data_IF_960662940761
#
_entry.id   IF_960662940761
#
_cell.length_a   1.000
_cell.length_b   1.000
_cell.length_c   1.000
_cell.angle_alpha   90.00
_cell.angle_beta   90.00
_cell.angle_gamma   90.00
#
_symmetry.space_group_name_H-M   'P 1'
#
loop_
_entity.id
_entity.type
_entity.pdbx_description
1 polymer ?
#
# COMPACT_ATOMS: atom_id res chain seq x y z
N UNK A 1 4.21 54.37 -6.58
CA UNK A 1 4.87 53.62 -5.61
C UNK A 1 4.20 53.70 -4.48
N UNK A 2 4.02 53.30 -3.61
CA UNK A 2 3.09 53.31 -2.55
C UNK A 2 4.08 54.48 -1.41
N UNK A 3 3.80 55.69 -0.90
CA UNK A 3 4.28 56.69 -0.02
C UNK A 3 4.72 56.70 1.17
N UNK A 4 4.01 55.63 1.90
CA UNK A 4 3.36 54.76 3.23
C UNK A 4 3.91 53.62 3.41
N UNK A 5 4.76 52.77 2.96
CA UNK A 5 4.82 51.19 3.42
C UNK A 5 4.02 51.07 4.74
N UNK A 6 4.22 51.94 5.68
CA UNK A 6 3.90 51.35 7.07
C UNK A 6 2.89 51.51 7.06
N UNK A 7 1.82 52.52 6.64
CA UNK A 7 0.23 52.27 6.96
C UNK A 7 0.13 51.32 6.02
N UNK A 8 0.57 51.19 4.88
CA UNK A 8 0.03 49.83 3.93
C UNK A 8 0.29 48.30 4.64
N UNK A 9 1.53 47.91 5.28
CA UNK A 9 1.36 47.04 6.04
C UNK A 9 0.95 46.82 7.22
N UNK A 10 0.59 47.87 8.22
CA UNK A 10 -0.10 47.88 8.98
C UNK A 10 -1.32 47.75 8.50
N UNK A 11 -1.92 48.30 8.20
CA UNK A 11 -3.96 48.05 7.09
C UNK A 11 -3.67 46.76 7.35
N UNK A 12 -2.64 45.97 6.48
CA UNK A 12 -2.57 44.50 5.58
C UNK A 12 -2.69 43.59 6.83
N UNK A 13 -2.16 44.09 7.78
CA UNK A 13 -2.09 42.63 8.87
C UNK A 13 -3.43 42.62 9.81
N UNK A 14 -3.79 43.74 9.87
CA UNK A 14 -4.88 44.26 10.58
C UNK A 14 -6.80 43.75 9.82
N UNK A 15 -6.57 43.51 8.23
CA UNK A 15 -7.46 43.28 7.29
C UNK A 15 -6.94 41.58 7.14
N UNK A 16 -6.40 40.95 7.56
CA UNK A 16 -6.25 39.81 7.98
C UNK A 16 -7.03 39.15 8.71
N UNK A 17 -6.49 39.83 10.19
CA UNK A 17 -7.34 39.49 10.91
C UNK A 17 -8.83 39.82 10.58
N UNK A 18 -9.49 40.80 10.67
CA UNK A 18 -10.84 41.17 10.16
C UNK A 18 -11.18 40.37 9.35
N UNK A 19 -10.84 40.32 8.40
CA UNK A 19 -11.58 39.72 7.46
C UNK A 19 -11.86 37.65 7.67
N UNK A 20 -10.92 37.64 8.91
CA UNK A 20 -11.25 35.72 9.90
C UNK A 20 -12.64 36.03 10.65
N UNK A 21 -12.86 37.28 11.13
CA UNK A 21 -14.03 37.59 11.93
C UNK A 21 -15.26 38.01 11.07
N UNK A 22 -15.50 38.50 10.35
CA UNK A 22 -16.43 39.68 9.23
C UNK A 22 -17.36 38.58 9.10
N UNK A 23 -18.73 38.37 9.28
CA UNK A 23 -19.61 37.55 8.12
C UNK A 23 -19.74 38.02 6.79
N UNK A 24 -19.87 36.96 6.37
CA UNK A 24 -19.92 36.31 4.78
C UNK A 24 -20.70 37.23 3.95
N UNK A 25 -21.91 38.23 4.35
CA UNK A 25 -22.38 39.27 3.64
C UNK A 25 -21.79 40.71 4.44
N UNK A 26 -21.10 40.93 4.60
CA UNK A 26 -20.36 42.27 4.69
C UNK A 26 -18.85 41.90 4.05
N UNK A 27 -18.50 40.73 3.62
CA UNK A 27 -16.78 40.34 3.14
C UNK A 27 -17.04 41.22 1.65
N UNK A 28 -17.20 42.60 1.44
CA UNK A 28 -17.29 43.75 -0.11
C UNK A 28 -16.05 44.38 -0.08
N UNK A 29 -16.26 44.89 -0.98
CA UNK A 29 -14.84 45.67 -1.05
C UNK A 29 -15.29 46.94 -0.84
N UNK A 30 -16.19 47.08 -0.41
CA UNK A 30 -16.95 48.60 0.07
C UNK A 30 -17.24 48.39 1.49
N UNK A 31 -17.35 47.70 2.42
CA UNK A 31 -17.31 47.56 3.68
C UNK A 31 -15.56 47.80 4.16
N UNK A 32 -14.76 46.86 3.13
CA UNK A 32 -13.26 46.88 3.71
C UNK A 32 -12.75 47.76 3.50
N UNK A 33 -12.68 48.77 2.36
CA UNK A 33 -12.65 49.97 2.41
C UNK A 33 -12.94 51.10 3.19
N UNK A 34 -14.26 51.22 3.66
CA UNK A 34 -14.72 51.79 4.52
C UNK A 34 -14.00 52.28 5.83
N UNK A 35 -13.99 50.49 6.07
CA UNK A 35 -13.17 50.09 7.32
C UNK A 35 -11.58 50.08 7.64
N UNK A 36 -11.34 50.09 6.53
CA UNK A 36 -9.71 50.36 5.94
C UNK A 36 -9.51 52.17 6.07
N UNK A 37 -10.17 52.81 5.74
CA UNK A 37 -9.97 54.33 5.59
C UNK A 37 -10.40 55.17 6.91
N UNK A 38 -11.20 54.28 7.57
CA UNK A 38 -11.40 54.96 9.37
C UNK A 38 -10.61 54.35 9.79
N UNK A 39 -10.12 53.06 10.03
CA UNK A 39 -8.72 52.92 10.89
C UNK A 39 -7.50 53.60 10.35
N UNK A 40 -6.67 53.71 8.97
CA UNK A 40 -5.86 54.45 9.11
C UNK A 40 -6.20 55.53 9.28
N UNK A 41 -7.50 56.37 9.46
CA UNK A 41 -7.79 57.78 9.45
C UNK A 41 -7.31 58.04 11.34
N UNK A 42 -7.49 57.11 11.98
CA UNK A 42 -7.36 57.12 13.52
C UNK A 42 -5.79 56.65 13.33
N UNK A 43 -5.11 55.80 12.78
CA UNK A 43 -3.61 55.39 13.13
C UNK A 43 -2.99 56.17 12.83
N UNK A 44 -3.50 57.47 11.83
CA UNK A 44 -2.83 58.55 11.59
C UNK A 44 -3.05 59.71 12.64
N UNK A 45 -4.08 59.93 13.33
CA UNK A 45 -4.29 60.58 14.12
C UNK A 45 -3.50 60.25 15.56
N UNK A 46 -3.24 59.30 16.07
CA UNK A 46 -2.28 58.52 16.87
C UNK A 46 -0.95 58.56 16.49
N UNK A 47 -0.61 59.02 16.05
CA UNK A 47 1.34 59.16 15.57
C UNK A 47 1.43 60.83 15.67
N UNK A 48 2.82 61.25 16.18
CA UNK A 48 3.32 62.13 16.32
C UNK A 48 3.97 63.12 14.68
N UNK A 49 4.03 61.59 14.11
CA UNK A 49 4.75 61.69 12.52
C UNK A 49 3.43 61.44 11.51
N UNK A 50 2.29 61.11 11.73
CA UNK A 50 1.04 60.64 11.27
C UNK A 50 0.76 62.00 9.95
N UNK A 51 1.73 63.76 10.05
CA UNK A 51 1.03 64.12 8.92
C UNK A 51 0.99 64.22 7.71
N UNK A 52 1.68 63.58 6.75
CA UNK A 52 2.49 63.73 5.40
C UNK A 52 1.31 63.08 4.60
N UNK A 53 0.76 61.85 4.82
CA UNK A 53 -0.73 61.58 4.19
C UNK A 53 -2.28 62.23 4.68
N UNK A 54 -2.05 63.04 3.44
CA UNK A 54 -3.37 63.07 2.62
C UNK A 54 -4.84 61.98 3.04
N UNK A 55 -6.07 62.41 2.79
CA UNK A 55 -7.13 61.40 3.07
C UNK A 55 -7.24 60.82 1.82
N UNK A 56 -6.68 61.46 0.71
CA UNK A 56 -7.03 60.88 -0.78
C UNK A 56 -6.05 59.71 -1.00
N UNK A 57 -5.09 59.77 -0.33
CA UNK A 57 -4.09 58.57 0.12
C UNK A 57 -4.34 57.61 0.76
N UNK A 58 -4.80 58.01 1.92
CA UNK A 58 -5.66 56.92 2.76
C UNK A 58 -6.88 56.08 2.17
N UNK A 59 -7.50 56.88 1.57
CA UNK A 59 -8.33 56.09 0.90
C UNK A 59 -7.99 55.49 -0.59
N UNK A 60 -7.24 55.64 -1.28
CA UNK A 60 -6.48 54.55 -1.85
C UNK A 60 -5.73 53.64 -1.43
N UNK A 61 -4.92 53.24 -0.75
CA UNK A 61 -4.83 52.84 -0.07
C UNK A 61 -5.68 51.57 0.94
N UNK A 62 -6.92 52.14 1.67
CA UNK A 62 -7.87 51.51 2.04
C UNK A 62 -8.24 50.55 0.86
N UNK A 63 -8.59 50.71 -0.36
CA UNK A 63 -9.33 50.38 -1.55
C UNK A 63 -8.66 49.30 -1.93
N UNK A 64 -7.53 49.61 -2.17
CA UNK A 64 -5.78 48.75 -3.19
C UNK A 64 -5.98 47.22 -1.54
N UNK A 65 -5.90 47.65 -0.93
CA UNK A 65 -5.96 46.38 0.14
C UNK A 65 -7.25 46.08 0.28
N UNK A 66 -8.48 46.47 0.87
CA UNK A 66 -9.58 45.66 0.44
C UNK A 66 -10.17 45.52 -1.01
N UNK A 67 -9.76 45.59 -2.71
CA UNK A 67 -9.44 44.84 -3.27
C UNK A 67 -8.88 43.72 -3.71
N UNK A 68 -7.50 43.85 -3.00
CA UNK A 68 -6.68 42.43 -2.65
C UNK A 68 -7.30 41.36 -1.53
N UNK A 69 -8.16 41.90 -0.91
CA UNK A 69 -8.88 40.86 -0.05
C UNK A 69 -9.87 40.07 -0.55
N UNK A 70 -10.30 40.89 -1.02
CA UNK A 70 -12.06 40.05 -2.24
C UNK A 70 -11.42 39.09 -3.04
N UNK A 71 -10.35 40.20 -4.03
CA UNK A 71 -10.02 38.86 -4.97
C UNK A 71 -9.38 37.88 -4.55
N UNK A 72 -8.27 37.66 -3.48
CA UNK A 72 -7.05 36.66 -3.47
C UNK A 72 -8.24 35.54 -2.22
N UNK A 73 -8.85 35.96 -1.34
CA UNK A 73 -9.27 35.41 -0.54
C UNK A 73 -10.67 35.40 -0.59
N UNK A 74 -11.77 35.75 -1.34
CA UNK A 74 -13.25 36.14 -1.65
C UNK A 74 -13.32 34.24 -2.00
N UNK A 75 -12.72 33.77 -3.05
CA UNK A 75 -12.79 32.85 -3.52
C UNK A 75 -11.93 31.13 -2.77
N UNK A 76 -11.66 31.47 -1.61
CA UNK A 76 -11.22 30.12 -1.33
C UNK A 76 -11.63 29.77 -0.18
N UNK A 77 -12.79 28.67 -0.24
CA UNK A 77 -12.99 27.64 1.04
C UNK A 77 -11.83 27.29 1.71
N UNK A 78 -11.32 28.09 2.60
CA UNK A 78 -10.10 28.07 3.49
C UNK A 78 -10.80 27.27 4.54
N UNK A 79 -10.19 25.93 4.50
CA UNK A 79 -11.00 24.68 5.60
C UNK A 79 -10.05 25.32 6.74
N UNK A 80 -10.28 25.81 8.10
CA UNK A 80 -10.01 25.67 8.87
C UNK A 80 -8.18 24.94 9.02
N UNK A 81 -7.05 25.86 9.08
CA UNK A 81 -6.44 25.26 9.37
C UNK A 81 -5.93 24.25 10.40
N UNK A 82 -5.75 22.77 10.18
CA UNK A 82 -5.77 22.06 10.86
C UNK A 82 -5.04 22.30 12.52
N UNK A 83 -5.76 21.94 13.79
CA UNK A 83 -5.11 22.19 14.70
C UNK A 83 -3.94 21.34 15.33
N UNK A 84 -3.80 20.47 14.23
CA UNK A 84 -2.59 19.20 14.51
C UNK A 84 -1.58 19.58 13.33
N UNK A 85 -0.32 19.07 13.34
CA UNK A 85 1.03 18.80 12.55
C UNK A 85 0.53 18.05 12.11
N UNK A 86 1.14 17.83 10.34
CA UNK A 86 1.06 15.72 9.87
C UNK A 86 1.41 15.30 10.95
N UNK A 87 2.43 15.25 11.20
CA UNK A 87 3.07 14.47 12.38
C UNK A 87 1.84 14.32 13.35
N UNK A 88 1.85 14.97 14.05
CA UNK A 88 0.59 14.76 15.49
C UNK A 88 -0.92 13.84 14.57
N UNK A 89 -1.47 14.40 13.79
CA UNK A 89 -2.38 13.56 13.19
C UNK A 89 -1.65 11.98 12.40
N UNK A 90 -0.69 11.81 12.03
CA UNK A 90 -0.20 10.61 11.68
C UNK A 90 0.05 9.62 12.98
N UNK A 91 0.81 10.25 14.01
CA UNK A 91 0.80 10.20 15.60
C UNK A 91 -0.63 9.22 16.33
N UNK A 92 -0.75 10.34 16.48
CA UNK A 92 -2.67 10.13 16.31
C UNK A 92 -3.42 8.86 15.85
N UNK A 93 -3.07 8.93 14.51
CA UNK A 93 -3.74 7.82 13.98
C UNK A 93 -3.33 6.60 14.25
N UNK A 94 -1.83 6.31 14.46
CA UNK A 94 -1.35 5.03 14.81
C UNK A 94 -1.47 4.70 16.28
N UNK A 95 -1.72 5.34 17.18
CA UNK A 95 -2.14 5.27 18.80
C UNK A 95 -3.89 4.48 18.45
N UNK A 96 -4.67 5.43 17.93
CA UNK A 96 -5.92 4.50 17.58
C UNK A 96 -5.91 3.42 17.07
N UNK A 97 -5.24 3.57 15.92
CA UNK A 97 -4.92 1.91 14.84
C UNK A 97 -4.83 0.97 15.42
N UNK A 98 -3.35 0.62 16.10
CA UNK A 98 -2.55 0.00 16.72
C UNK A 98 -2.70 -0.07 18.46
N UNK A 99 -1.99 0.98 18.45
CA UNK A 99 -1.49 0.97 19.93
C UNK A 99 -2.79 0.48 21.13
N UNK A 100 -3.76 1.39 21.28
CA UNK A 100 -4.90 1.16 21.70
C UNK A 100 -6.00 -0.15 21.53
N UNK A 101 -5.71 -0.58 20.55
CA UNK A 101 -6.35 -2.03 20.10
C UNK A 101 -5.33 -2.65 20.57
N UNK A 102 -4.20 -2.90 21.08
CA UNK A 102 -3.21 -4.22 21.33
C UNK A 102 -3.29 -4.00 22.96
N UNK A 103 -3.33 -2.88 23.39
CA UNK A 103 -3.70 -2.68 25.08
C UNK A 103 -4.54 -3.08 25.21
N UNK A 104 -6.21 -3.05 24.56
CA UNK A 104 -7.14 -3.61 24.72
C UNK A 104 -7.09 -5.49 24.58
N UNK A 105 -6.65 -6.16 23.74
CA UNK A 105 -5.99 -7.18 23.86
C UNK A 105 -5.83 -7.73 24.99
N UNK A 106 -4.71 -7.36 25.15
CA UNK A 106 -3.86 -7.36 26.38
C UNK A 106 -4.29 -7.85 27.57
N UNK A 107 -5.57 -6.78 28.00
CA UNK A 107 -6.68 -6.80 29.15
C UNK A 107 -7.50 -7.70 28.87
N UNK A 108 -7.44 -8.62 28.01
CA UNK A 108 -8.86 -8.89 27.60
C UNK A 108 -10.13 -8.49 26.97
N UNK A 109 -9.94 -7.08 26.84
CA UNK A 109 -11.17 -6.52 26.59
C UNK A 109 -11.56 -6.41 24.73
N UNK A 110 -12.56 -6.59 23.93
CA UNK A 110 -12.73 -6.56 22.74
C UNK A 110 -12.39 -5.35 22.26
N UNK A 111 -11.70 -5.19 20.82
CA UNK A 111 -11.52 -4.29 20.31
C UNK A 111 -12.43 -3.59 19.40
N UNK A 112 -13.41 -2.95 19.93
CA UNK A 112 -14.43 -2.12 19.01
C UNK A 112 -14.04 -0.58 18.69
N UNK A 113 -14.97 -0.07 18.12
CA UNK A 113 -14.49 1.54 17.71
C UNK A 113 -15.14 2.33 19.11
N UNK A 114 -16.26 2.44 19.34
CA UNK A 114 -16.63 2.60 21.15
C UNK A 114 -15.63 2.06 21.76
N UNK A 115 -14.97 0.84 22.64
CA UNK A 115 -14.07 0.91 23.34
C UNK A 115 -12.60 1.75 22.85
N UNK A 116 -12.43 1.76 21.79
CA UNK A 116 -11.15 2.48 21.37
C UNK A 116 -11.45 4.25 21.19
N UNK A 117 -12.67 4.61 21.25
CA UNK A 117 -13.01 6.25 21.27
C UNK A 117 -13.38 6.35 23.02
N UNK A 118 -13.75 5.58 23.94
CA UNK A 118 -13.72 5.70 25.03
C UNK A 118 -12.40 6.33 25.49
N UNK A 119 -11.34 4.80 25.57
CA UNK A 119 -10.06 4.87 26.06
C UNK A 119 -8.80 6.07 25.12
N UNK A 120 -9.56 6.72 24.57
CA UNK A 120 -8.73 7.84 23.61
C UNK A 120 -9.72 9.41 23.83
N UNK A 121 -10.67 9.22 24.42
CA UNK A 121 -11.65 10.70 24.58
C UNK A 121 -11.53 11.01 23.06
N UNK A 122 -11.85 9.89 22.01
CA UNK A 122 -12.20 10.57 20.26
C UNK A 122 -13.84 9.95 20.00
N UNK A 123 -14.39 10.76 18.62
CA UNK A 123 -15.41 10.34 18.46
C UNK A 123 -15.33 9.02 17.86
N UNK A 124 -16.29 7.80 17.85
CA UNK A 124 -16.26 6.69 17.29
C UNK A 124 -15.86 6.35 16.50
N UNK A 125 -16.76 7.67 15.63
CA UNK A 125 -16.57 8.18 14.20
C UNK A 125 -15.24 8.07 13.34
N UNK A 126 -14.28 8.69 14.57
CA UNK A 126 -12.48 8.56 14.08
C UNK A 126 -11.99 7.52 14.26
N UNK A 127 -13.06 6.48 15.76
CA UNK A 127 -11.85 5.37 15.86
C UNK A 127 -12.18 4.30 14.81
N UNK A 128 -13.44 4.12 14.33
CA UNK A 128 -13.92 3.52 13.34
C UNK A 128 -12.96 3.22 12.01
N UNK A 129 -13.24 5.10 11.20
CA UNK A 129 -11.84 5.36 10.52
C UNK A 129 -10.70 4.14 10.52
N UNK A 130 -10.05 4.98 11.56
CA UNK A 130 -8.85 4.55 11.87
C UNK A 130 -8.74 3.07 12.24
N UNK A 131 -9.39 2.53 12.36
CA UNK A 131 -9.14 1.42 13.09
C UNK A 131 -9.44 0.34 11.20
N UNK A 132 -10.36 0.71 10.37
CA UNK A 132 -10.66 0.22 9.13
C UNK A 132 -9.42 0.25 8.28
N UNK A 133 -8.60 1.31 8.88
CA UNK A 133 -7.12 1.49 7.89
C UNK A 133 -5.84 0.88 8.66
N UNK A 134 -6.16 0.74 9.90
CA UNK A 134 -4.92 -0.16 10.39
C UNK A 134 -4.71 -1.69 10.99
N UNK A 135 -6.39 -2.26 11.09
CA UNK A 135 -6.43 -4.04 11.27
C UNK A 135 -7.11 -4.58 9.95
N UNK A 136 -6.78 -3.66 8.88
CA UNK A 136 -8.23 -4.62 7.91
C UNK A 136 -9.01 -4.93 8.34
N UNK A 137 -10.61 -5.54 7.46
CA UNK A 137 -12.31 -5.51 7.93
C UNK A 137 -12.12 -7.04 8.41
N UNK A 138 -12.30 -6.58 9.45
CA UNK A 138 -12.83 -8.01 10.44
C UNK A 138 -13.91 -8.67 9.87
N UNK A 139 -14.64 -7.97 8.82
CA UNK A 139 -15.73 -8.38 7.98
C UNK A 139 -15.65 -9.08 6.92
N UNK A 140 -14.32 -8.80 6.44
CA UNK A 140 -13.69 -9.47 4.95
C UNK A 140 -13.31 -10.79 5.37
N UNK A 141 -12.75 -10.94 6.25
CA UNK A 141 -11.94 -11.87 6.56
C UNK A 141 -13.16 -13.34 6.83
N UNK A 142 -14.19 -12.70 8.04
CA UNK A 142 -14.98 -13.37 8.28
C UNK A 142 -15.86 -14.10 6.70
N UNK A 143 -16.20 -13.23 6.22
CA UNK A 143 -17.18 -13.48 4.78
C UNK A 143 -16.08 -14.76 3.92
N UNK A 144 -15.03 -14.21 3.91
CA UNK A 144 -14.15 -15.23 3.15
C UNK A 144 -14.37 -16.77 4.08
N UNK A 145 -14.48 -16.80 5.08
CA UNK A 145 -14.58 -17.28 6.51
C UNK A 145 -15.60 -18.33 6.01
N UNK A 146 -16.98 -17.66 5.47
CA UNK A 146 -18.27 -18.52 5.23
C UNK A 146 -18.58 -18.57 3.89
N UNK A 147 -17.57 -19.01 2.97
CA UNK A 147 -17.55 -19.06 1.94
C UNK A 147 -17.61 -20.73 1.71
N UNK A 148 -18.26 -21.49 0.72
CA UNK A 148 -18.25 -23.11 0.67
C UNK A 148 -16.83 -23.36 -0.07
N UNK A 149 -16.86 -24.89 -0.21
CA UNK A 149 -15.46 -25.22 -1.01
C UNK A 149 -14.95 -24.20 -2.29
N UNK A 150 -16.35 -24.46 -3.27
CA UNK A 150 -15.88 -23.69 -4.22
C UNK A 150 -16.15 -21.80 -4.41
N UNK A 151 -16.34 -21.39 -4.16
CA UNK A 151 -16.75 -19.77 -3.60
C UNK A 151 -15.02 -19.86 -3.14
N UNK A 152 -14.70 -20.44 -2.15
CA UNK A 152 -12.98 -20.19 -1.65
C UNK A 152 -12.36 -20.08 -2.70
N UNK A 153 -12.35 -21.22 -3.88
CA UNK A 153 -11.31 -21.17 -4.42
C UNK A 153 -11.61 -20.26 -5.98
N UNK A 154 -12.98 -19.76 -5.90
CA UNK A 154 -13.26 -18.49 -6.78
C UNK A 154 -12.68 -17.19 -6.42
N UNK A 155 -12.71 -16.95 -4.80
CA UNK A 155 -12.12 -16.12 -4.51
C UNK A 155 -10.93 -15.95 -4.81
N UNK A 156 -9.98 -16.96 -4.21
CA UNK A 156 -8.70 -17.10 -4.22
C UNK A 156 -8.48 -16.95 -5.87
N UNK A 157 -8.98 -17.38 -6.79
CA UNK A 157 -8.95 -16.76 -8.59
C UNK A 157 -8.96 -15.07 -8.80
N UNK A 158 -9.97 -14.78 -7.98
CA UNK A 158 -10.31 -13.61 -7.99
C UNK A 158 -9.16 -12.47 -7.41
N UNK A 159 -9.06 -12.95 -6.45
CA UNK A 159 -7.80 -12.35 -5.45
C UNK A 159 -6.79 -12.13 -6.55
N UNK A 160 -6.50 -13.38 -6.79
CA UNK A 160 -4.84 -13.70 -7.47
C UNK A 160 -4.79 -12.53 -9.44
N UNK A 161 -6.19 -12.97 -9.62
CA UNK A 161 -6.44 -11.87 -11.00
C UNK A 161 -6.60 -10.48 -10.90
N UNK A 162 -7.27 -10.33 -9.68
CA UNK A 162 -7.42 -9.01 -9.13
C UNK A 162 -6.98 -8.24 -7.92
N UNK A 163 -5.63 -8.69 -7.10
CA UNK A 163 -5.32 -7.79 -6.53
C UNK A 163 -6.36 -6.57 -5.68
N UNK A 164 -5.93 -5.61 -7.12
CA UNK A 164 -6.98 -4.49 -6.61
C UNK A 164 -7.69 -4.22 -7.54
N UNK A 165 -8.66 -2.54 -7.24
CA UNK A 165 -9.73 -2.39 -8.27
C UNK A 165 -9.51 -2.45 -9.67
N UNK A 166 -10.11 -3.33 -10.98
CA UNK A 166 -9.68 -3.58 -11.72
C UNK A 166 -11.16 -4.77 -12.64
N UNK A 167 -10.52 -5.17 -13.76
CA UNK A 167 -11.52 -5.99 -14.54
C UNK A 167 -10.61 -7.16 -15.14
N UNK A 168 -11.45 -8.29 -15.42
CA UNK A 168 -10.58 -8.88 -16.55
C UNK A 168 -11.62 -9.95 -17.21
N UNK A 169 -11.51 -10.50 -18.30
CA UNK A 169 -12.62 -11.49 -18.79
C UNK A 169 -11.72 -12.88 -19.14
N UNK A 170 -12.37 -13.77 -18.61
CA UNK A 170 -12.40 -15.61 -18.32
C UNK A 170 -12.96 -16.28 -19.08
N UNK A 171 -12.50 -17.51 -19.44
CA UNK A 171 -13.18 -18.97 -20.02
C UNK A 171 -14.03 -19.45 -18.59
N UNK A 172 -15.41 -19.37 -19.39
CA UNK A 172 -16.37 -20.03 -17.83
C UNK A 172 -15.82 -21.72 -17.79
N UNK A 173 -15.38 -22.83 -18.93
CA UNK A 173 -15.12 -23.40 -19.14
C UNK A 173 -13.83 -23.60 -18.53
N UNK A 174 -12.76 -22.92 -18.34
CA UNK A 174 -11.50 -22.80 -17.78
C UNK A 174 -11.75 -22.89 -16.53
N UNK A 175 -12.63 -22.16 -15.63
CA UNK A 175 -13.18 -21.76 -14.04
C UNK A 175 -13.82 -23.62 -13.99
N UNK A 176 -14.56 -23.98 -14.68
CA UNK A 176 -15.48 -24.94 -14.62
C UNK A 176 -14.92 -26.19 -14.14
N UNK A 177 -13.64 -26.33 -15.16
CA UNK A 177 -12.49 -27.45 -15.21
C UNK A 177 -12.00 -27.51 -14.11
N UNK A 178 -11.86 -26.03 -13.09
CA UNK A 178 -10.66 -26.36 -12.21
C UNK A 178 -11.84 -27.07 -10.71
N UNK A 179 -13.26 -26.38 -10.85
CA UNK A 179 -14.13 -26.44 -9.67
C UNK A 179 -14.91 -28.42 -9.93
N UNK A 180 -14.98 -28.96 -10.94
CA UNK A 180 -15.67 -29.46 -11.07
C UNK A 180 -14.94 -30.74 -12.50
N UNK A 181 -14.51 -32.11 -11.74
CA UNK A 181 -13.85 -32.75 -12.46
C UNK A 181 -14.27 -33.44 -14.18
N UNK A 182 -16.23 -33.23 -14.41
CA UNK A 182 -16.98 -33.90 -14.98
C UNK A 182 -16.92 -33.01 -16.05
N UNK A 183 -16.42 -33.43 -17.48
CA UNK A 183 -16.73 -32.64 -18.28
C UNK A 183 -18.36 -31.76 -18.55
N UNK A 184 -18.73 -30.93 -19.45
CA UNK A 184 -19.99 -30.61 -19.65
C UNK A 184 -20.32 -30.46 -21.65
N UNK A 185 -20.45 -31.89 -21.70
CA UNK A 185 -20.52 -32.14 -22.83
C UNK A 185 -21.73 -31.87 -24.26
N UNK A 186 -22.52 -31.44 -23.14
CA UNK A 186 -23.96 -30.71 -24.02
C UNK A 186 -24.22 -29.24 -24.11
N UNK A 187 -24.33 -28.85 -24.63
CA UNK A 187 -25.01 -27.45 -24.96
C UNK A 187 -26.04 -26.96 -23.87
N UNK A 188 -26.69 -27.49 -23.49
CA UNK A 188 -28.10 -27.92 -22.11
C UNK A 188 -26.86 -28.21 -20.91
N UNK A 189 -26.19 -28.88 -21.07
CA UNK A 189 -24.98 -29.21 -19.54
C UNK A 189 -24.07 -27.57 -19.35
N UNK A 190 -23.56 -27.38 -20.20
CA UNK A 190 -23.06 -25.79 -20.29
C UNK A 190 -23.74 -24.73 -19.92
N UNK A 191 -24.87 -24.54 -20.06
CA UNK A 191 -25.47 -23.28 -20.11
C UNK A 191 -26.18 -23.96 -18.40
N UNK A 192 -26.23 -25.28 -17.85
CA UNK A 192 -26.96 -25.44 -16.25
C UNK A 192 -25.68 -24.83 -15.48
N UNK A 193 -24.31 -25.87 -16.16
CA UNK A 193 -23.13 -25.63 -15.52
C UNK A 193 -22.64 -23.71 -15.23
N UNK A 194 -22.75 -22.80 -16.53
CA UNK A 194 -23.09 -21.84 -16.18
C UNK A 194 -23.95 -21.05 -15.20
N UNK A 195 -24.82 -21.54 -14.93
CA UNK A 195 -25.64 -21.27 -14.20
C UNK A 195 -25.31 -21.59 -12.83
N UNK A 196 -24.95 -22.45 -12.37
CA UNK A 196 -24.28 -23.15 -11.26
C UNK A 196 -22.64 -22.39 -10.64
N UNK A 197 -21.87 -21.82 -12.05
CA UNK A 197 -20.89 -21.52 -11.70
C UNK A 197 -21.11 -19.76 -11.37
N UNK A 198 -22.04 -19.10 -12.24
CA UNK A 198 -22.84 -17.76 -11.54
C UNK A 198 -23.10 -17.71 -10.18
N UNK A 199 -23.88 -19.07 -9.57
CA UNK A 199 -24.66 -19.28 -7.82
C UNK A 199 -23.26 -19.34 -7.29
N UNK A 200 -22.15 -19.83 -7.63
CA UNK A 200 -21.08 -19.67 -6.75
C UNK A 200 -20.25 -18.55 -6.62
N UNK A 201 -20.42 -18.03 -7.95
CA UNK A 201 -19.86 -16.15 -7.73
C UNK A 201 -20.48 -15.65 -6.81
N UNK A 202 -21.95 -15.61 -7.04
CA UNK A 202 -22.67 -14.77 -6.13
C UNK A 202 -22.50 -14.27 -4.91
N UNK A 203 -21.93 -14.94 -3.90
CA UNK A 203 -21.41 -14.66 -2.36
C UNK A 203 -20.24 -13.92 -2.39
N UNK A 204 -19.68 -13.93 -3.80
CA UNK A 204 -18.09 -13.07 -3.63
C UNK A 204 -18.77 -11.60 -4.09
N UNK A 205 -20.26 -11.31 -4.27
CA UNK A 205 -20.41 -9.80 -4.51
C UNK A 205 -20.55 -9.11 -2.96
N UNK A 206 -20.37 -9.45 -1.79
CA UNK A 206 -20.18 -9.20 -0.52
C UNK A 206 -18.73 -8.74 -0.49
N UNK A 207 -17.90 -9.51 -0.76
CA UNK A 207 -16.44 -9.24 -1.25
C UNK A 207 -16.09 -8.15 -2.03
N UNK A 208 -17.03 -7.55 -2.90
CA UNK A 208 -16.96 -6.40 -3.99
C UNK A 208 -16.84 -6.72 -5.49
N UNK A 209 -16.65 -8.88 -5.38
CA UNK A 209 -16.04 -9.11 -7.13
C UNK A 209 -17.73 -9.21 -7.74
N UNK A 210 -17.52 -9.05 -8.51
CA UNK A 210 -18.89 -8.91 -9.90
C UNK A 210 -18.48 -9.50 -10.88
N UNK A 211 -19.10 -10.23 -11.63
CA UNK A 211 -19.26 -11.20 -12.69
C UNK A 211 -20.38 -10.85 -13.23
N UNK A 212 -20.20 -10.90 -15.17
CA UNK A 212 -21.37 -10.82 -15.50
C UNK A 212 -20.97 -11.99 -16.83
N UNK A 213 -21.49 -12.97 -17.40
CA UNK A 213 -21.58 -13.78 -18.39
C UNK A 213 -22.26 -13.65 -19.45
N UNK A 214 -21.60 -14.38 -20.78
CA UNK A 214 -21.79 -13.90 -22.23
C UNK A 214 -21.34 -15.28 -23.08
N UNK A 215 -22.51 -16.43 -23.12
CA UNK A 215 -21.26 -17.59 -23.96
C UNK A 215 -21.09 -18.20 -22.85
N UNK A 216 -19.47 -18.53 -23.26
CA UNK A 216 -18.69 -18.93 -22.15
C UNK A 216 -17.20 -17.99 -22.13
N UNK A 217 -17.99 -16.76 -21.86
CA UNK A 217 -17.01 -15.59 -21.26
C UNK A 217 -17.50 -14.92 -20.07
N UNK A 218 -17.02 -14.75 -19.18
CA UNK A 218 -17.31 -14.22 -17.91
C UNK A 218 -16.21 -12.49 -17.64
N UNK A 219 -16.84 -11.90 -17.75
CA UNK A 219 -16.23 -10.19 -17.24
C UNK A 219 -16.24 -10.51 -15.42
N UNK A 220 -15.48 -10.64 -14.88
CA UNK A 220 -15.29 -10.41 -13.67
C UNK A 220 -14.16 -8.84 -13.43
N UNK A 221 -15.27 -8.26 -12.09
CA UNK A 221 -14.56 -7.05 -11.62
C UNK A 221 -14.55 -6.87 -10.44
N UNK A 222 -13.39 -5.94 -9.71
CA UNK A 222 -13.72 -5.58 -8.32
C UNK A 222 -13.80 -4.42 -8.07
N UNK A 223 -14.76 -4.05 -6.90
CA UNK A 223 -14.84 -2.99 -6.73
C UNK A 223 -16.25 -2.30 -6.91
N UNK A 224 -16.50 -1.76 -8.33
CA UNK A 224 -17.99 -1.31 -8.67
C UNK A 224 -18.49 -2.31 -9.50
N UNK A 225 -19.65 -2.26 -9.29
CA UNK A 225 -20.62 -3.34 -10.11
C UNK A 225 -20.31 -3.45 -11.49
N UNK A 226 -20.74 -3.82 -12.35
CA UNK A 226 -20.92 -3.27 -13.94
C UNK A 226 -21.88 -2.54 -13.97
N UNK A 227 -21.70 -1.63 -15.25
CA UNK A 227 -22.37 -1.33 -16.26
C UNK A 227 -22.90 -1.98 -17.45
N UNK A 228 -24.30 -2.83 -17.53
CA UNK A 228 -24.75 -3.46 -18.35
C UNK A 228 -23.30 -3.53 -20.41
N UNK A 229 -23.75 -1.76 -20.55
CA UNK A 229 -23.20 -1.97 -21.88
C UNK A 229 -21.51 -1.73 -21.87
N UNK A 230 -20.45 -1.34 -20.65
CA UNK A 230 -19.64 -2.06 -20.05
C UNK A 230 -18.62 -3.25 -20.30
N UNK A 231 -19.78 -3.80 -19.46
CA UNK A 231 -19.50 -5.22 -19.47
C UNK A 231 -19.43 -6.36 -20.93
N UNK A 232 -20.94 -5.69 -21.45
CA UNK A 232 -20.49 -6.11 -23.00
C UNK A 232 -20.22 -6.05 -24.06
N UNK A 233 -19.89 -5.12 -24.03
CA UNK A 233 -18.17 -4.56 -25.12
C UNK A 233 -16.92 -4.91 -24.42
N UNK A 234 -16.67 -5.30 -23.19
CA UNK A 234 -15.48 -6.35 -22.41
C UNK A 234 -15.75 -7.66 -23.46
N UNK A 235 -16.66 -7.98 -23.26
CA UNK A 235 -17.09 -9.53 -23.54
C UNK A 235 -17.09 -9.79 -25.03
N UNK A 236 -17.62 -8.68 -25.65
CA UNK A 236 -17.36 -8.95 -26.93
C UNK A 236 -16.21 -8.86 -27.33
N UNK A 237 -15.26 -7.95 -27.05
CA UNK A 237 -13.55 -7.44 -27.47
C UNK A 237 -13.25 -8.81 -27.26
N UNK A 238 -13.41 -9.69 -26.25
CA UNK A 238 -12.45 -10.77 -26.12
C UNK A 238 -13.27 -12.22 -26.70
N UNK A 239 -14.07 -12.00 -27.55
CA UNK A 239 -14.82 -12.86 -28.06
C UNK A 239 -14.24 -12.76 -29.56
N UNK A 240 -13.37 -11.34 -29.59
CA UNK A 240 -13.30 -11.14 -31.29
C UNK A 240 -11.61 -11.52 -30.97
N UNK A 241 -10.96 -11.25 -30.01
CA UNK A 241 -9.80 -11.46 -29.63
C UNK A 241 -8.81 -12.69 -28.52
N UNK A 242 -9.01 -13.48 -28.96
CA UNK A 242 -8.43 -14.86 -27.75
C UNK A 242 -7.43 -14.12 -26.74
N UNK A 243 -6.44 -13.43 -27.03
CA UNK A 243 -5.49 -12.86 -26.30
C UNK A 243 -6.38 -11.76 -25.08
N UNK A 244 -7.27 -11.24 -25.24
CA UNK A 244 -7.86 -10.49 -24.23
C UNK A 244 -9.05 -11.10 -22.90
N UNK A 245 -8.47 -12.83 -23.23
CA UNK A 245 -9.02 -13.38 -22.15
C UNK A 245 -7.67 -13.75 -21.51
N UNK A 246 -8.26 -13.34 -19.80
CA UNK A 246 -6.96 -13.73 -18.72
C UNK A 246 -6.38 -15.17 -18.74
N UNK A 247 -5.79 -15.46 -18.43
CA UNK A 247 -5.12 -16.97 -18.01
C UNK A 247 -5.36 -16.92 -16.34
N UNK A 248 -6.11 -18.60 -16.16
CA UNK A 248 -6.04 -18.77 -14.64
C UNK A 248 -4.61 -19.11 -14.07
N UNK A 249 -4.92 -18.41 -12.63
CA UNK A 249 -3.71 -18.87 -12.03
C UNK A 249 -3.71 -20.30 -11.84
N UNK A 250 -2.61 -21.07 -11.42
CA UNK A 250 -1.66 -22.00 -10.76
C UNK A 250 -2.65 -22.36 -9.72
N UNK A 251 -3.03 -22.90 -9.76
CA UNK A 251 -2.95 -23.71 -7.75
C UNK A 251 -2.24 -23.42 -7.29
N UNK A 252 -2.32 -23.09 -6.03
CA UNK A 252 -1.00 -22.76 -4.75
C UNK A 252 -0.83 -24.60 -4.47
N UNK A 253 -1.29 -25.11 -4.83
CA UNK A 253 -1.27 -26.29 -4.70
C UNK A 253 -0.31 -28.26 -5.64
N UNK A 254 -0.53 -27.27 -7.01
CA UNK A 254 0.14 -27.48 -8.29
C UNK A 254 1.60 -26.57 -8.90
N UNK A 255 1.85 -25.61 -7.33
CA UNK A 255 3.02 -24.72 -8.23
C UNK A 255 4.38 -25.33 -7.34
N UNK A 256 5.37 -25.84 -8.50
CA UNK A 256 6.84 -25.82 -8.02
C UNK A 256 6.86 -25.06 -6.57
N UNK A 257 7.36 -26.01 -5.50
CA UNK A 257 7.93 -25.14 -4.27
C UNK A 257 8.88 -24.25 -4.82
N UNK A 258 9.83 -24.24 -5.47
CA UNK A 258 10.64 -23.82 -6.01
C UNK A 258 10.55 -22.51 -6.65
N UNK A 259 8.94 -22.06 -6.65
CA UNK A 259 8.46 -20.97 -7.61
C UNK A 259 7.53 -20.75 -6.67
N UNK A 260 7.05 -21.23 -5.79
CA UNK A 260 6.04 -20.35 -4.63
C UNK A 260 6.91 -19.10 -3.95
N UNK A 261 6.31 -18.12 -3.80
CA UNK A 261 6.83 -16.71 -3.78
C UNK A 261 7.45 -16.62 -2.49
N UNK A 262 7.11 -17.26 -1.33
CA UNK A 262 7.99 -17.57 -0.35
C UNK A 262 9.07 -17.98 -0.42
N UNK A 263 9.35 -18.90 -0.84
CA UNK A 263 10.60 -19.66 -1.04
C UNK A 263 11.54 -19.03 -1.83
N UNK A 264 10.71 -18.17 -3.14
CA UNK A 264 11.48 -17.04 -3.69
C UNK A 264 12.04 -16.11 -3.29
N UNK A 265 11.33 -15.16 -2.05
CA UNK A 265 11.06 -14.45 -1.14
C UNK A 265 12.97 -14.67 -0.13
N UNK A 266 12.50 -15.95 -0.08
CA UNK A 266 13.68 -16.12 0.64
C UNK A 266 15.04 -16.14 0.14
N UNK A 267 14.71 -17.27 -0.88
CA UNK A 267 16.30 -17.25 -1.44
C UNK A 267 17.04 -16.14 -1.71
N UNK A 268 15.91 -14.92 -2.52
CA UNK A 268 15.84 -13.65 -2.95
C UNK A 268 16.75 -12.76 -1.11
N UNK A 269 15.99 -13.10 -0.62
CA UNK A 269 16.98 -12.45 0.51
C UNK A 269 18.44 -13.09 1.25
N UNK A 270 18.86 -14.34 0.99
CA UNK A 270 19.87 -15.00 0.72
C UNK A 270 20.58 -14.73 -0.03
N UNK A 271 20.77 -14.18 -0.84
CA UNK A 271 21.17 -13.34 -2.13
C UNK A 271 21.65 -11.97 -1.84
N UNK A 272 20.54 -11.61 -1.18
CA UNK A 272 20.90 -9.95 -0.66
C UNK A 272 22.06 -9.85 0.14
N UNK A 273 21.60 -11.11 1.30
CA UNK A 273 23.22 -10.68 2.31
C UNK A 273 24.30 -11.51 1.70
N UNK A 274 24.22 -12.28 0.87
CA UNK A 274 25.74 -13.12 0.26
C UNK A 274 26.46 -11.95 -0.77
N UNK A 275 25.59 -11.12 -1.53
CA UNK A 275 26.35 -10.74 -2.67
C UNK A 275 25.44 -9.60 -3.61
N UNK A 276 25.08 -8.86 -2.30
CA UNK A 276 24.49 -7.08 -2.67
C UNK A 276 23.69 -6.82 -3.46
N UNK A 277 22.44 -7.04 -3.63
CA UNK A 277 21.45 -7.91 -4.88
C UNK A 277 21.48 -6.85 -6.22
N UNK A 278 21.88 -6.93 -6.93
CA UNK A 278 21.89 -6.53 -8.15
C UNK A 278 20.73 -6.08 -9.44
N UNK A 279 19.57 -7.02 -9.58
CA UNK A 279 18.59 -7.78 -10.24
C UNK A 279 16.99 -7.14 -9.74
N UNK A 280 16.09 -6.90 -10.27
CA UNK A 280 15.35 -6.09 -10.03
C UNK A 280 14.41 -7.35 -9.51
N UNK A 281 14.14 -8.73 -10.25
CA UNK A 281 13.63 -9.78 -9.80
C UNK A 281 14.03 -10.05 -8.60
N UNK A 282 15.14 -10.34 -7.78
CA UNK A 282 15.77 -10.41 -6.84
C UNK A 282 14.63 -9.47 -5.89
N UNK A 283 14.99 -8.38 -5.58
CA UNK A 283 14.23 -7.08 -5.01
C UNK A 283 13.34 -7.59 -5.23
N UNK A 284 12.32 -7.37 -6.15
CA UNK A 284 10.79 -8.21 -6.32
C UNK A 284 10.13 -8.92 -5.48
N UNK A 285 11.14 -9.63 -5.31
CA UNK A 285 11.02 -11.26 -4.54
C UNK A 285 11.23 -11.08 -3.52
N UNK A 286 12.41 -10.51 -2.92
CA UNK A 286 12.40 -9.60 -1.20
C UNK A 286 11.26 -8.72 -0.92
N UNK A 287 10.57 -7.45 -2.09
CA UNK A 287 9.77 -6.65 -1.56
C UNK A 287 8.58 -7.62 -1.00
N UNK A 288 8.13 -8.68 -2.12
CA UNK A 288 6.88 -9.03 -1.81
C UNK A 288 6.68 -10.30 -0.42
N UNK A 289 7.65 -10.88 0.04
CA UNK A 289 7.95 -11.39 1.02
C UNK A 289 8.15 -10.98 2.52
N UNK A 290 8.50 -9.16 2.81
CA UNK A 290 8.71 -8.61 3.22
C UNK A 290 7.30 -7.61 3.79
N UNK A 291 6.21 -7.59 2.91
CA UNK A 291 4.69 -7.37 3.40
C UNK A 291 4.91 -5.60 3.60
N UNK A 292 5.85 -5.29 3.93
CA UNK A 292 6.41 -4.23 4.01
C UNK A 292 5.09 -2.56 3.07
N UNK A 293 4.67 -3.16 2.21
CA UNK A 293 3.76 -2.18 1.31
C UNK A 293 3.17 -3.17 0.30
N UNK A 294 1.80 -2.86 0.61
CA UNK A 294 0.34 -3.49 0.11
C UNK A 294 0.64 -3.78 -1.08
N UNK A 295 1.24 -2.88 -2.14
CA UNK A 295 1.65 -2.49 -3.65
C UNK A 295 3.06 -1.85 -3.49
N UNK A 296 3.75 -3.24 -4.18
CA UNK A 296 5.08 -3.05 -4.37
C UNK A 296 5.67 -2.21 -5.48
N UNK A 297 4.59 -1.98 -6.38
CA UNK A 297 5.14 -0.92 -7.75
C UNK A 297 5.84 0.39 -7.68
N UNK A 298 5.52 1.05 -6.50
CA UNK A 298 5.67 2.55 -6.25
C UNK A 298 7.35 2.21 -6.03
N UNK A 299 7.85 1.23 -5.49
CA UNK A 299 8.85 0.96 -4.49
C UNK A 299 9.81 0.98 -5.38
N UNK A 300 9.36 -0.52 -6.34
CA UNK A 300 10.04 -1.11 -7.86
C UNK A 300 10.37 -0.10 -8.85
N UNK A 301 9.31 0.92 -8.99
CA UNK A 301 9.47 2.52 -9.77
C UNK A 301 10.56 2.91 -9.22
N UNK A 302 10.51 3.55 -7.86
CA UNK A 302 11.67 3.99 -7.26
C UNK A 302 13.34 3.75 -7.36
N UNK A 303 13.07 2.17 -7.38
CA UNK A 303 14.30 1.47 -7.55
C UNK A 303 14.88 1.17 -8.98
N UNK A 304 14.05 1.06 -9.77
CA UNK A 304 14.47 1.39 -11.29
C UNK A 304 15.26 2.68 -11.77
N UNK A 305 14.19 3.67 -10.78
CA UNK A 305 14.67 5.09 -11.12
C UNK A 305 16.15 5.16 -10.82
N UNK A 306 16.26 4.69 -9.56
CA UNK A 306 18.09 4.52 -8.94
C UNK A 306 19.10 3.56 -9.59
N UNK A 307 18.41 2.39 -10.52
CA UNK A 307 18.95 1.92 -10.82
C UNK A 307 20.08 2.68 -12.06
N UNK A 308 18.54 3.41 -13.19
CA UNK A 308 18.83 4.32 -14.04
C UNK A 308 19.71 5.32 -14.07
N UNK A 309 19.60 5.92 -12.91
CA UNK A 309 20.15 7.59 -12.90
C UNK A 309 21.75 7.09 -12.32
N UNK A 310 21.93 5.54 -11.81
CA UNK A 310 23.22 5.68 -11.20
C UNK A 310 24.00 4.74 -11.93
N UNK A 311 23.70 4.86 -13.58
CA UNK A 311 24.43 3.94 -14.92
C UNK A 311 25.36 2.30 -13.50
N UNK A 312 24.69 1.63 -13.02
CA UNK A 312 25.33 0.50 -12.31
C UNK A 312 26.49 0.80 -11.36
N UNK A 313 25.83 1.20 -10.57
CA UNK A 313 26.36 1.32 -9.16
C UNK A 313 27.13 0.30 -8.74
N UNK A 314 28.47 -0.52 -9.06
CA UNK A 314 29.29 -1.68 -8.80
C UNK A 314 29.45 -1.53 -6.93
N UNK A 315 28.84 -1.17 -6.31
CA UNK A 315 29.02 -0.96 -4.79
C UNK A 315 27.48 -0.68 -4.22
N UNK A 316 26.77 -1.64 -4.54
CA UNK A 316 25.37 -1.71 -4.10
C UNK A 316 25.10 -1.47 -2.31
N UNK A 317 26.20 -2.19 -1.80
CA UNK A 317 26.12 -2.34 -0.67
C UNK A 317 25.81 -0.69 0.87
N UNK A 318 26.54 0.44 -0.34
CA UNK A 318 26.72 1.85 0.60
C UNK A 318 25.62 2.86 0.05
N UNK A 319 25.52 2.72 -0.87
CA UNK A 319 24.39 3.74 -1.56
C UNK A 319 22.89 3.37 -2.01
N UNK A 320 22.74 2.18 -1.70
CA UNK A 320 20.44 1.70 -1.88
C UNK A 320 20.16 1.92 -0.55
N UNK A 321 20.60 1.75 0.72
CA UNK A 321 19.76 1.80 1.94
C UNK A 321 20.10 3.56 1.91
N UNK A 322 20.65 4.30 1.89
CA UNK A 322 21.01 5.85 1.74
C UNK A 322 20.52 6.27 0.50
N UNK A 323 20.14 5.97 -0.59
CA UNK A 323 18.89 5.81 -1.24
C UNK A 323 17.47 6.04 -1.03
N UNK A 324 16.95 5.01 -0.88
CA UNK A 324 15.64 4.76 -0.33
C UNK A 324 15.55 5.82 1.45
N UNK A 325 16.53 6.08 2.10
CA UNK A 325 16.39 7.26 3.14
C UNK A 325 16.41 8.27 2.46
N UNK A 326 17.08 8.74 1.72
CA UNK A 326 16.77 10.25 0.99
C UNK A 326 15.75 10.27 -0.16
N UNK A 327 15.37 9.07 -0.79
CA UNK A 327 13.89 9.09 -1.35
C UNK A 327 12.98 9.52 -0.59
N UNK A 328 12.77 8.57 0.92
CA UNK A 328 11.44 8.66 1.77
C UNK A 328 11.46 10.06 2.16
N UNK A 329 12.46 10.62 2.15
CA UNK A 329 12.75 12.49 2.75
C UNK A 329 12.11 13.37 1.25
N UNK A 330 12.23 12.90 0.36
CA UNK A 330 11.55 13.37 -1.15
C UNK A 330 12.77 14.37 -1.65
N UNK A 331 14.10 13.54 -1.33
CA UNK A 331 14.79 14.14 -2.12
C UNK A 331 14.81 13.93 -3.75
N UNK A 332 15.44 14.17 -4.68
CA UNK A 332 15.47 14.42 -6.14
C UNK A 332 14.29 14.58 -6.86
N UNK A 333 13.58 15.33 -6.01
CA UNK A 333 12.02 15.86 -6.65
C UNK A 333 11.11 14.51 -6.44
N UNK A 334 11.17 13.22 -5.67
CA UNK A 334 10.42 12.31 -5.69
C UNK A 334 9.55 12.39 -4.54
N UNK A 335 7.98 12.49 -4.42
CA UNK A 335 7.03 12.45 -3.95
C UNK A 335 6.52 11.49 -3.13
N UNK A 336 6.79 10.83 -2.38
CA UNK A 336 6.43 9.71 -1.60
C UNK A 336 5.27 9.87 -0.61
N UNK A 337 4.21 9.23 -0.49
CA UNK A 337 3.27 9.48 0.39
C UNK A 337 3.72 8.57 1.58
N UNK A 338 3.18 9.54 2.98
CA UNK A 338 3.98 8.86 3.81
C UNK A 338 3.82 6.86 4.32
N UNK A 339 3.10 6.43 3.76
CA UNK A 339 2.97 5.04 3.91
C UNK A 339 4.02 4.57 3.13
N UNK A 340 4.11 4.65 1.75
CA UNK A 340 5.46 4.75 0.86
C UNK A 340 6.77 4.97 1.48
N UNK A 341 7.24 6.28 1.90
CA UNK A 341 8.23 6.69 2.65
C UNK A 341 8.87 6.13 3.72
N UNK A 342 7.69 5.55 4.48
CA UNK A 342 8.24 4.77 5.71
C UNK A 342 9.13 3.53 5.13
N UNK A 343 7.68 2.80 4.30
CA UNK A 343 8.47 1.80 3.92
C UNK A 343 9.78 1.40 2.81
N UNK A 344 9.66 2.85 2.39
CA UNK A 344 11.23 2.60 1.56
C UNK A 344 12.52 3.20 3.13
N UNK A 345 11.95 4.13 4.22
CA UNK A 345 13.41 3.70 4.82
C UNK A 345 13.27 2.27 5.45
N UNK A 346 12.43 1.80 5.94
CA UNK A 346 12.44 0.24 6.75
C UNK A 346 13.10 -0.82 5.80
N UNK A 347 13.06 -0.68 4.20
CA UNK A 347 13.30 -1.47 3.37
C UNK A 347 14.97 -1.24 3.56
N UNK A 348 15.33 -0.25 3.19
CA UNK A 348 16.73 0.71 3.45
C UNK A 348 17.64 -0.35 4.24
N UNK A 349 16.81 0.68 5.85
CA UNK A 349 17.79 -0.45 6.96
C UNK A 349 17.61 -2.00 6.70
N UNK A 350 16.83 -2.68 6.25
CA UNK A 350 16.47 -4.48 5.88
C UNK A 350 17.75 -4.70 5.67
N UNK A 351 17.84 -3.99 3.82
CA UNK A 351 18.80 -4.83 3.73
C UNK A 351 20.07 -4.20 3.68
N UNK A 352 20.62 -2.64 4.11
CA UNK A 352 21.67 -2.79 4.91
C UNK A 352 21.84 -3.81 6.08
N UNK A 353 21.12 -4.09 7.11
CA UNK A 353 21.59 -5.39 8.16
C UNK A 353 21.70 -6.55 7.55
N UNK A 354 21.26 -6.87 6.28
CA UNK A 354 20.95 -8.38 5.59
C UNK A 354 22.93 -8.15 5.18
N UNK A 355 22.76 -7.28 4.16
CA UNK A 355 24.07 -7.31 3.50
C UNK A 355 25.68 -6.71 4.72
N UNK A 356 25.47 -6.31 6.10
CA UNK A 356 26.26 -6.23 7.25
C UNK A 356 26.25 -7.62 7.56
N UNK A 357 25.35 -8.54 7.66
CA UNK A 357 25.26 -9.63 8.41
C UNK A 357 26.52 -10.85 7.27
N UNK A 358 25.95 -10.43 5.63
CA UNK A 358 26.94 -11.48 5.04
C UNK A 358 28.22 -11.38 5.00
N UNK A 359 28.55 -9.80 4.92
CA UNK A 359 29.93 -9.46 5.11
C UNK A 359 30.44 -9.62 6.65
N UNK A 360 30.15 -9.86 7.92
CA UNK A 360 30.72 -9.88 8.65
C UNK A 360 30.43 -11.43 8.90
N UNK A 361 30.07 -12.45 7.62
CA UNK A 361 30.13 -13.59 7.87
C UNK A 361 29.36 -14.47 9.16
N UNK A 362 28.26 -14.00 9.59
CA UNK A 362 27.10 -15.09 9.95
C UNK A 362 26.36 -15.74 8.93
N UNK A 363 26.16 -16.87 9.84
CA UNK A 363 25.39 -17.89 9.04
C UNK A 363 24.39 -17.99 7.98
N UNK A 364 23.49 -18.33 7.27
CA UNK A 364 22.65 -18.11 6.35
C UNK A 364 21.23 -18.39 7.00
N UNK A 365 21.37 -19.18 8.20
CA UNK A 365 20.28 -19.53 9.06
C UNK A 365 20.32 -18.15 9.79
N UNK A 366 21.24 -17.70 10.70
CA UNK A 366 21.18 -16.61 11.75
C UNK A 366 20.52 -15.29 10.91
N UNK A 367 21.06 -15.07 9.20
CA UNK A 367 20.28 -14.12 8.25
C UNK A 367 18.94 -14.89 7.99
N UNK A 368 17.91 -15.86 7.79
CA UNK A 368 17.02 -16.33 7.51
C UNK A 368 16.15 -16.06 9.04
N UNK A 369 17.06 -16.44 10.04
CA UNK A 369 16.22 -16.39 11.47
C UNK A 369 16.25 -14.91 11.88
N UNK A 370 17.05 -14.21 11.58
CA UNK A 370 16.84 -12.65 11.67
C UNK A 370 15.69 -12.32 10.80
N UNK A 371 15.61 -12.46 9.43
CA UNK A 371 14.34 -12.54 8.66
C UNK A 371 13.03 -12.67 9.62
N UNK A 372 13.33 -13.93 9.96
CA UNK A 372 11.65 -14.54 10.18
C UNK A 372 11.44 -13.78 11.65
N UNK A 373 12.96 -13.99 12.68
CA UNK A 373 11.95 -13.11 13.56
C UNK A 373 12.10 -11.44 13.78
N UNK A 374 12.09 -10.79 12.59
CA UNK A 374 11.52 -9.24 12.31
C UNK A 374 10.50 -8.87 12.38
N UNK A 375 9.85 -8.45 13.05
CA UNK A 375 8.95 -7.88 14.12
C UNK A 375 8.61 -6.77 13.19
N UNK A 376 7.43 -6.71 12.07
CA UNK A 376 7.19 -5.66 11.47
C UNK A 376 5.46 -5.77 12.18
N UNK A 377 5.99 -4.44 13.11
CA UNK A 377 4.66 -4.01 13.99
C UNK A 377 4.06 -5.18 14.50
N UNK A 378 4.84 -5.81 15.51
CA UNK A 378 4.27 -6.71 16.27
C UNK A 378 3.60 -8.06 16.31
N UNK A 379 3.84 -8.36 14.77
CA UNK A 379 3.82 -10.15 13.61
C UNK A 379 4.57 -10.36 13.68
N UNK A 380 5.31 -11.24 14.08
CA UNK A 380 6.71 -12.16 12.98
C UNK A 380 6.42 -12.45 11.60
N UNK A 381 7.17 -12.60 11.34
CA UNK A 381 7.13 -12.36 9.76
C UNK A 381 6.37 -13.91 9.03
N UNK A 382 6.14 -14.77 10.14
CA UNK A 382 5.79 -16.12 10.17
C UNK A 382 4.65 -16.36 10.63
N UNK A 383 3.89 -15.66 11.30
CA UNK A 383 2.34 -15.66 11.92
C UNK A 383 1.69 -15.12 10.51
N UNK A 384 2.05 -14.71 9.25
CA UNK A 384 1.45 -14.22 7.74
C UNK A 384 0.93 -15.43 7.68
N UNK A 385 1.19 -16.47 7.24
CA UNK A 385 1.32 -17.72 6.24
C UNK A 385 0.32 -18.60 6.69
N UNK A 386 -0.19 -19.59 5.57
CA UNK A 386 -1.06 -20.30 5.77
C UNK A 386 -0.26 -21.59 6.12
N UNK A 387 -1.12 -22.46 6.76
CA UNK A 387 -0.15 -23.73 6.85
C UNK A 387 0.93 -24.30 5.83
N UNK A 388 0.38 -24.37 4.33
CA UNK A 388 1.12 -24.70 3.37
C UNK A 388 2.29 -24.11 3.34
N UNK A 389 2.05 -22.60 3.11
CA UNK A 389 3.18 -21.63 2.99
C UNK A 389 3.98 -22.00 4.21
N UNK A 390 4.09 -22.07 5.74
CA UNK A 390 4.79 -22.11 6.74
C UNK A 390 5.59 -24.02 6.08
N UNK A 391 4.84 -25.01 6.05
CA UNK A 391 5.66 -26.23 5.54
C UNK A 391 6.92 -25.97 4.76
N UNK A 392 6.21 -24.94 3.58
CA UNK A 392 7.33 -24.78 2.77
C UNK A 392 8.61 -23.96 3.34
N UNK A 393 8.64 -23.15 4.27
CA UNK A 393 9.46 -22.26 4.85
C UNK A 393 10.10 -23.23 5.55
N UNK A 394 9.64 -23.88 6.35
CA UNK A 394 10.27 -25.07 7.46
C UNK A 394 10.79 -26.05 6.25
N UNK A 395 10.78 -26.37 5.22
CA UNK A 395 11.04 -27.71 4.52
C UNK A 395 12.62 -26.66 3.80
N UNK A 396 12.36 -25.53 3.89
CA UNK A 396 13.26 -24.56 3.03
C UNK A 396 14.62 -24.41 4.07
N UNK A 397 14.59 -23.97 5.12
CA UNK A 397 15.23 -24.17 6.36
C UNK A 397 16.17 -25.36 6.73
N UNK A 398 15.27 -26.79 6.80
CA UNK A 398 16.30 -27.99 6.93
C UNK A 398 16.90 -28.53 5.47
N UNK A 399 16.24 -27.64 3.85
CA UNK A 399 17.79 -27.69 3.05
C UNK A 399 18.97 -26.43 3.20
N UNK A 400 18.84 -25.38 3.92
CA UNK A 400 20.08 -24.17 4.10
C UNK A 400 20.78 -24.54 5.93
N UNK A 401 20.05 -25.79 6.27
CA UNK A 401 20.76 -26.24 7.92
C UNK A 401 21.94 -27.13 7.53
N UNK A 402 22.59 -27.22 6.75
CA UNK A 402 23.69 -28.18 6.20
C UNK A 402 24.47 -27.70 6.60
N UNK A 403 24.97 -27.58 7.68
CA UNK A 403 26.75 -27.07 7.65
C UNK A 403 27.48 -28.05 6.83
N UNK A 404 28.60 -26.85 6.84
CA UNK A 404 30.30 -26.95 6.57
C UNK A 404 30.76 -27.77 7.76
N UNK A 405 32.26 -28.42 7.17
CA UNK A 405 32.90 -29.16 7.89
C UNK A 405 33.53 -28.41 9.72
N UNK A 406 33.27 -27.18 9.40
CA UNK A 406 33.61 -26.24 10.55
C UNK A 406 32.06 -26.31 11.54
N UNK A 407 31.14 -26.32 11.42
CA UNK A 407 30.22 -26.52 12.26
C UNK A 407 29.41 -24.92 11.48
N UNK A 408 30.03 -24.14 10.22
CA UNK A 408 29.41 -23.28 9.47
C UNK A 408 28.39 -23.34 8.19
N UNK A 409 27.49 -22.50 7.94
CA UNK A 409 27.06 -22.69 7.00
C UNK A 409 27.26 -22.15 5.58
N UNK A 410 27.82 -22.78 4.60
CA UNK A 410 28.43 -21.95 3.02
C UNK A 410 27.04 -21.80 2.37
N UNK A 411 26.71 -20.42 2.37
CA UNK A 411 25.74 -19.83 2.10
C UNK A 411 26.09 -20.14 0.36
N UNK A 412 26.66 -20.01 -0.17
CA UNK A 412 26.99 -19.85 -1.81
C UNK A 412 26.93 -21.28 -2.07
N UNK A 413 27.23 -22.54 -1.01
CA UNK A 413 26.57 -23.68 -1.19
C UNK A 413 25.24 -24.02 -1.47
N UNK A 414 24.57 -23.29 -0.09
CA UNK A 414 23.44 -23.45 0.06
C UNK A 414 22.31 -22.81 -1.12
N UNK A 415 23.01 -21.89 -1.48
CA UNK A 415 22.19 -20.65 -3.04
C UNK A 415 22.51 -21.94 -3.96
N UNK A 416 23.17 -22.31 -4.18
CA UNK A 416 23.72 -23.66 -5.36
C UNK A 416 23.17 -24.91 -5.31
N UNK A 417 22.61 -25.10 -4.14
CA UNK A 417 21.89 -26.25 -3.31
C UNK A 417 20.12 -25.59 -4.51
N UNK A 418 19.77 -24.96 -3.58
CA UNK A 418 18.65 -24.02 -4.14
C UNK A 418 18.68 -23.96 -5.26
N UNK A 419 19.25 -23.29 -6.80
CA UNK A 419 19.49 -23.21 -7.59
C UNK A 419 19.24 -25.02 -8.20
N UNK A 420 19.96 -25.96 -7.70
CA UNK A 420 20.11 -27.16 -8.68
C UNK A 420 18.82 -27.61 -8.10
N UNK A 421 18.00 -28.05 -7.23
CA UNK A 421 17.04 -28.92 -6.90
C UNK A 421 15.86 -27.97 -7.38
N UNK A 422 15.71 -26.54 -7.89
CA UNK A 422 14.60 -25.64 -8.58
C UNK A 422 14.65 -26.63 -9.77
N UNK A 423 15.91 -26.79 -10.18
CA UNK A 423 15.85 -27.23 -11.91
C UNK A 423 15.41 -28.53 -11.54
N UNK A 424 15.87 -29.27 -10.48
CA UNK A 424 15.20 -30.89 -10.41
C UNK A 424 13.58 -30.97 -10.28
N UNK A 425 13.51 -29.44 -9.94
CA UNK A 425 11.79 -29.86 -9.65
C UNK A 425 11.40 -29.73 -11.07
N UNK A 426 11.79 -28.53 -11.60
CA UNK A 426 11.21 -28.44 -12.98
C UNK A 426 11.31 -29.63 -14.03
N UNK A 427 12.53 -29.99 -14.16
CA UNK A 427 12.76 -31.11 -14.69
C UNK A 427 11.92 -32.51 -14.41
N UNK A 428 11.26 -32.50 -13.51
CA UNK A 428 10.19 -33.36 -12.64
C UNK A 428 11.42 -34.94 -12.10
N UNK A 429 12.63 -34.41 -11.64
CA UNK A 429 14.02 -35.72 -11.12
C UNK A 429 13.85 -35.15 -9.24
N UNK A 430 12.85 -34.32 -8.85
CA UNK A 430 12.82 -33.96 -7.84
C UNK A 430 11.14 -33.54 -7.15
N UNK A 431 10.46 -33.79 -5.96
CA UNK A 431 9.98 -32.68 -5.36
C UNK A 431 9.85 -32.67 -4.19
N UNK A 432 8.78 -31.68 -3.84
CA UNK A 432 9.03 -31.26 -1.94
C UNK A 432 7.73 -31.87 -1.20
N UNK A 433 7.03 -32.80 -1.89
CA UNK A 433 6.17 -33.91 -1.70
C UNK A 433 6.59 -34.79 -1.05
N UNK A 434 7.85 -35.39 -1.05
CA UNK A 434 8.27 -36.15 -0.65
C UNK A 434 9.14 -36.00 0.96
N UNK A 435 9.69 -34.33 0.93
CA UNK A 435 9.90 -34.00 2.07
C UNK A 435 8.85 -33.61 2.96
N UNK A 436 7.29 -32.94 2.85
CA UNK A 436 5.90 -32.76 2.81
C UNK A 436 5.65 -33.52 4.11
N UNK A 437 5.53 -34.71 2.86
CA UNK A 437 4.90 -36.59 3.50
C UNK A 437 5.94 -37.11 4.59
N UNK A 438 6.86 -37.15 4.48
CA UNK A 438 7.66 -38.34 5.25
C UNK A 438 9.10 -37.23 5.82
N UNK A 439 9.41 -36.06 5.94
CA UNK A 439 10.46 -35.39 6.53
C UNK A 439 11.65 -36.01 6.67
N UNK A 440 12.08 -36.77 5.38
CA UNK A 440 13.48 -37.13 4.88
C UNK A 440 14.12 -36.01 4.45
N UNK A 441 15.65 -36.03 4.84
CA UNK A 441 16.44 -35.31 3.78
C UNK A 441 17.37 -35.95 2.82
N UNK A 442 16.96 -35.27 1.98
CA UNK A 442 17.97 -35.42 0.95
C UNK A 442 18.46 -36.59 -0.05
#
# INVERSE_FOLDING_TARGET
MSIAPEAFEWLRAQAYERWGRMPKAERQAGEIAAWGASALTHWREGRPDGGDLSDAQLGRTANDVARYMVERYGQKRSRPAPRTTAEGRAVEKRIISAVVPDYLEEIGQPVTAKAVAQHLDVSERKASRALATGRGAPKRDARVAALDGHGRILHEIAEALLPVDGFCVLRASDIAARLWSDPAETDAARRKRRERLLKAFAPLALLSFHVVAKGDLLALRRGRKWKPEDAAARLAAAAEKPGRVAPLPVPRDKGLFWESAEVRGLIATLRVSLRGGDRPDVFEDFLAIQRLVHDGRAVMGIYHFAHRISGSINHWCNDLPSFFALAAVGKWGIRTEPTVSHALSEIGCRITMLEEDGCWGRSAFDTVQTLLSFESRGVAFIECFDDDARARIEAFQAIVDVSDADGWIDGSTALKLCDRLAREERDGTWSADSWIKYGAPF
#
